data_IF_070006546611
#
_entry.id   IF_070006546611
#
_cell.length_a   1.000
_cell.length_b   1.000
_cell.length_c   1.000
_cell.angle_alpha   90.00
_cell.angle_beta   90.00
_cell.angle_gamma   90.00
#
_symmetry.space_group_name_H-M   'P 1'
#
loop_
_entity.id
_entity.type
_entity.pdbx_description
1 polymer ?
#
# COMPACT_ATOMS: atom_id res chain seq x y z
N UNK A 1 18.26 -5.60 7.10
CA UNK A 1 18.38 -5.54 6.14
C UNK A 1 16.36 -5.99 6.24
N UNK A 2 15.46 -5.45 6.60
CA UNK A 2 14.25 -5.82 6.34
C UNK A 2 12.89 -5.30 5.49
N UNK A 3 13.87 -4.15 4.72
CA UNK A 3 13.19 -3.24 3.75
C UNK A 3 12.97 -3.54 2.24
N UNK A 4 13.59 -4.45 1.95
CA UNK A 4 13.48 -4.73 0.36
C UNK A 4 11.95 -5.56 0.27
N UNK A 5 12.14 -6.86 0.94
CA UNK A 5 10.63 -7.38 0.52
C UNK A 5 9.24 -6.65 0.53
N UNK A 6 9.64 -5.54 1.81
CA UNK A 6 8.11 -4.69 2.06
C UNK A 6 8.23 -3.91 0.79
N UNK A 7 9.14 -3.52 0.67
CA UNK A 7 9.02 -2.90 -0.83
C UNK A 7 8.22 -2.87 -1.72
N UNK A 8 8.75 -4.43 -2.41
CA UNK A 8 8.36 -4.94 -3.16
C UNK A 8 6.71 -5.26 -3.59
N UNK A 9 6.54 -5.96 -2.24
CA UNK A 9 5.10 -6.20 -1.91
C UNK A 9 4.30 -5.39 -2.24
N UNK A 10 4.59 -4.27 -1.91
CA UNK A 10 3.88 -3.15 -1.72
C UNK A 10 3.75 -2.36 -3.10
N UNK A 11 4.91 -2.43 -4.14
CA UNK A 11 4.85 -2.27 -5.76
C UNK A 11 3.63 -3.15 -5.78
N UNK A 12 3.46 -4.19 -5.58
CA UNK A 12 2.88 -5.40 -6.27
C UNK A 12 1.68 -5.31 -5.98
N UNK A 13 1.20 -4.16 -5.18
CA UNK A 13 -0.05 -4.38 -4.05
C UNK A 13 -0.37 -2.95 -5.17
N UNK A 14 0.42 -2.05 -5.54
CA UNK A 14 -0.53 -0.83 -6.32
C UNK A 14 -0.45 -1.15 -7.64
N UNK A 15 0.46 -1.74 -8.06
CA UNK A 15 0.59 -2.59 -9.43
C UNK A 15 -0.92 -3.28 -9.51
N UNK A 16 -1.38 -4.53 -8.55
CA UNK A 16 -2.62 -5.05 -8.23
C UNK A 16 -3.86 -4.16 -8.88
N UNK A 17 -3.56 -3.48 -7.75
CA UNK A 17 -5.05 -2.15 -7.38
C UNK A 17 -5.26 -1.58 -8.65
N UNK A 18 -4.12 -0.82 -9.59
CA UNK A 18 -4.46 0.16 -10.41
C UNK A 18 -5.02 -1.05 -12.02
N UNK A 19 -4.26 -2.19 -11.89
CA UNK A 19 -5.22 -3.06 -12.82
C UNK A 19 -6.55 -3.39 -12.31
N UNK A 20 -6.87 -3.13 -11.30
CA UNK A 20 -8.28 -3.66 -11.17
C UNK A 20 -9.16 -2.03 -11.40
N UNK A 21 -8.55 -1.33 -11.12
CA UNK A 21 -9.19 0.63 -12.32
C UNK A 21 -9.17 0.17 -13.54
N UNK A 22 -8.11 -0.41 -14.13
CA UNK A 22 -8.47 -0.52 -15.58
C UNK A 22 -9.27 -1.50 -15.83
N UNK A 23 -9.41 -2.83 -15.07
CA UNK A 23 -10.49 -3.68 -15.45
C UNK A 23 -11.98 -2.77 -15.69
N UNK A 24 -12.02 -2.49 -14.25
CA UNK A 24 -13.19 -1.16 -14.19
C UNK A 24 -13.62 -0.68 -15.26
N UNK A 25 -12.59 0.13 -15.62
CA UNK A 25 -13.03 1.27 -16.68
C UNK A 25 -13.48 0.62 -18.11
N UNK A 26 -12.76 -0.53 -18.27
CA UNK A 26 -12.98 -1.65 -19.62
C UNK A 26 -14.74 -2.18 -19.17
N UNK A 27 -15.18 -1.80 -18.51
CA UNK A 27 -16.41 -2.20 -17.95
C UNK A 27 -16.85 -3.35 -17.28
N UNK A 28 -15.62 -4.09 -16.54
CA UNK A 28 -15.46 -5.30 -15.77
C UNK A 28 -16.66 -5.12 -14.84
N UNK A 29 -17.38 -6.09 -14.18
CA UNK A 29 -17.85 -5.80 -13.07
C UNK A 29 -17.17 -5.95 -11.64
N UNK A 30 -17.20 -5.65 -10.75
CA UNK A 30 -16.61 -5.85 -9.67
C UNK A 30 -16.36 -6.81 -9.15
N UNK A 31 -17.27 -8.13 -9.48
CA UNK A 31 -16.77 -9.57 -9.29
C UNK A 31 -16.15 -10.11 -10.77
N UNK A 32 -16.38 -9.79 -11.16
CA UNK A 32 -14.87 -10.26 -12.73
C UNK A 32 -13.37 -9.75 -12.49
N UNK A 33 -13.34 -8.81 -11.86
CA UNK A 33 -12.29 -7.95 -11.65
C UNK A 33 -11.73 -8.81 -10.58
N UNK A 34 -12.22 -9.47 -9.29
CA UNK A 34 -12.19 -10.15 -8.26
C UNK A 34 -11.52 -11.38 -8.68
N UNK A 35 -12.27 -11.84 -9.50
CA UNK A 35 -12.18 -13.35 -9.80
C UNK A 35 -10.21 -13.20 -10.91
N UNK A 36 -10.65 -12.35 -11.53
CA UNK A 36 -9.02 -11.98 -12.76
C UNK A 36 -8.35 -11.42 -12.00
N UNK A 37 -8.10 -10.97 -10.66
CA UNK A 37 -6.99 -10.52 -10.11
C UNK A 37 -6.60 -12.01 -8.60
N UNK A 38 -7.70 -12.68 -8.45
CA UNK A 38 -7.59 -13.76 -7.10
C UNK A 38 -7.50 -12.90 -5.81
N UNK A 39 -8.39 -11.47 -5.60
CA UNK A 39 -8.75 -10.95 -4.62
C UNK A 39 -10.46 -11.03 -4.43
N UNK A 40 -10.55 -10.30 -3.20
CA UNK A 40 -11.76 -10.56 -2.58
C UNK A 40 -12.73 -9.42 -3.45
N UNK A 41 -13.96 -9.48 -3.78
CA UNK A 41 -14.98 -8.53 -4.49
C UNK A 41 -14.79 -7.34 -3.59
N UNK A 42 -14.70 -7.37 -1.81
CA UNK A 42 -14.75 -6.55 -1.31
C UNK A 42 -13.43 -5.25 -0.92
N UNK A 43 -12.04 -5.44 -2.04
CA UNK A 43 -11.31 -5.55 -1.56
C UNK A 43 -11.73 -4.23 -3.44
N UNK A 44 -11.88 -4.85 -4.29
CA UNK A 44 -12.09 -4.12 -5.59
C UNK A 44 -13.30 -3.09 -5.13
N UNK A 45 -14.29 -3.05 -4.99
CA UNK A 45 -15.30 -2.51 -3.82
C UNK A 45 -14.99 -0.88 -3.69
N UNK A 46 -13.77 -1.66 -2.29
CA UNK A 46 -12.94 -0.47 -1.97
C UNK A 46 -11.64 0.14 -2.77
N UNK A 47 -11.17 -0.34 -3.56
CA UNK A 47 -10.63 0.44 -5.00
C UNK A 47 -11.42 1.32 -5.65
N UNK A 48 -12.91 1.22 -5.55
CA UNK A 48 -13.47 1.78 -6.75
C UNK A 48 -13.98 3.01 -5.63
N UNK A 49 -14.23 2.54 -5.04
CA UNK A 49 -14.75 4.20 -3.78
C UNK A 49 -13.62 5.02 -3.77
N UNK A 50 -12.46 4.29 -3.60
CA UNK A 50 -11.40 5.63 -3.30
C UNK A 50 -10.90 6.39 -4.58
N UNK A 51 -11.14 5.27 -5.64
CA UNK A 51 -10.74 5.46 -7.16
C UNK A 51 -11.87 7.12 -7.57
N UNK A 52 -12.74 6.77 -7.06
CA UNK A 52 -14.30 7.48 -7.40
C UNK A 52 -13.91 9.26 -6.54
N UNK A 53 -13.57 8.47 -5.51
CA UNK A 53 -13.66 10.44 -4.12
C UNK A 53 -11.76 10.71 -5.23
N UNK A 54 -10.94 10.39 -4.58
CA UNK A 54 -9.54 10.62 -5.49
C UNK A 54 -8.96 10.51 -6.34
N UNK A 55 -9.09 9.86 -7.32
CA UNK A 55 -9.00 9.38 -8.77
C UNK A 55 -7.76 8.16 -8.56
N UNK A 56 -6.38 8.42 -9.40
CA UNK A 56 -5.67 7.34 -9.21
C UNK A 56 -4.49 7.71 -7.95
N UNK A 57 -4.65 8.98 -7.16
CA UNK A 57 -4.25 8.88 -5.89
C UNK A 57 -4.70 8.04 -4.63
N UNK A 58 -5.97 7.65 -4.79
CA UNK A 58 -6.44 7.56 -4.04
C UNK A 58 -6.28 6.12 -3.47
N UNK A 59 -5.96 5.07 -4.93
CA UNK A 59 -5.54 3.85 -5.00
C UNK A 59 -3.86 3.71 -5.11
N UNK A 60 -3.15 4.35 -5.11
CA UNK A 60 -1.96 4.85 -4.84
C UNK A 60 -1.50 4.19 -3.58
N UNK A 61 -0.09 3.35 -3.23
CA UNK A 61 0.43 3.63 -1.33
C UNK A 61 0.55 4.47 -0.82
N UNK A 62 -0.01 5.00 0.18
CA UNK A 62 0.49 6.30 0.86
C UNK A 62 1.47 5.98 1.65
N UNK A 63 2.41 5.32 1.57
CA UNK A 63 3.75 5.49 2.85
C UNK A 63 3.24 4.47 3.75
N UNK A 64 2.22 4.37 4.60
CA UNK A 64 1.71 3.64 5.55
C UNK A 64 1.70 2.32 5.69
N UNK A 65 2.06 1.16 6.13
CA UNK A 65 1.89 0.33 6.48
C UNK A 65 1.73 -0.14 7.54
N UNK A 66 0.82 -0.84 7.99
CA UNK A 66 0.46 -0.69 9.61
C UNK A 66 -0.13 0.01 10.66
N UNK A 67 -0.04 -0.02 11.95
CA UNK A 67 -0.10 0.99 13.21
C UNK A 67 1.04 1.73 13.19
N UNK A 68 0.98 2.72 13.59
CA UNK A 68 1.86 4.04 13.29
C UNK A 68 2.79 3.22 14.25
N UNK A 69 4.33 4.16 14.03
CA UNK A 69 5.23 3.55 14.91
C UNK A 69 4.66 4.62 16.39
N UNK A 70 5.03 3.52 17.57
CA UNK A 70 4.64 5.08 18.53
C UNK A 70 6.12 5.75 18.94
N UNK A 71 7.41 5.43 18.26
CA UNK A 71 8.20 6.48 18.43
C UNK A 71 7.57 7.62 17.18
N UNK A 72 7.78 8.54 17.66
CA UNK A 72 8.26 10.03 16.59
C UNK A 72 9.44 9.40 16.10
N UNK A 73 9.52 10.87 15.01
CA UNK A 73 11.07 10.64 13.79
C UNK A 73 12.24 11.32 14.34
N UNK A 74 11.68 12.14 15.66
CA UNK A 74 13.13 12.75 16.33
C UNK A 74 13.29 11.18 17.49
N UNK A 75 12.56 10.68 18.24
CA UNK A 75 12.67 9.40 19.10
C UNK A 75 13.70 8.56 18.19
N UNK A 76 13.40 8.40 16.38
CA UNK A 76 13.97 7.58 15.87
C UNK A 76 15.55 8.07 15.19
N UNK A 77 15.38 8.99 15.62
CA UNK A 77 17.05 9.90 15.48
C UNK A 77 18.14 9.56 16.95
N UNK A 78 16.86 9.93 18.03
CA UNK A 78 18.06 9.69 19.08
C UNK A 78 18.18 8.38 19.31
N UNK A 79 17.68 7.28 19.11
CA UNK A 79 17.85 5.76 19.39
C UNK A 79 18.88 5.21 18.42
N UNK A 80 19.26 5.62 17.15
CA UNK A 80 19.94 5.72 15.93
C UNK A 80 21.70 5.98 16.61
N UNK A 81 21.27 7.31 17.02
CA UNK A 81 22.53 7.56 17.47
C UNK A 81 23.12 7.08 18.72
N UNK A 82 22.80 6.86 19.76
CA UNK A 82 22.83 5.67 20.81
C UNK A 82 23.23 4.42 20.42
N UNK A 83 22.71 4.17 19.46
CA UNK A 83 23.54 2.70 19.10
C UNK A 83 24.75 3.14 18.12
N UNK A 84 24.50 3.26 17.42
CA UNK A 84 26.10 3.61 16.69
C UNK A 84 27.31 4.48 17.53
N UNK A 85 26.95 4.76 18.64
CA UNK A 85 27.94 5.52 20.25
C UNK A 85 28.11 4.43 21.38
N UNK A 86 27.25 3.06 21.38
CA UNK A 86 27.39 2.28 21.90
C UNK A 86 28.35 0.83 21.68
N UNK A 87 28.70 1.25 20.05
CA UNK A 87 29.67 -0.11 19.58
C UNK A 87 30.91 0.32 19.37
N UNK A 88 31.51 1.44 19.63
CA UNK A 88 32.53 2.13 19.57
C UNK A 88 33.33 1.97 21.43
#
# INVERSE_FOLDING_TARGET
MRNDKNQKRLKDLEKRRQNGIRLLKKGYTCYGVAKELGVSKQSVMRWRERYEKEGLEGVKWKGISGRASKLTLEQKRIKKNHLERSNK
#
